data_IF_425671404840
#
_entry.id   IF_425671404840
#
_cell.length_a   1.000
_cell.length_b   1.000
_cell.length_c   1.000
_cell.angle_alpha   90.00
_cell.angle_beta   90.00
_cell.angle_gamma   90.00
#
_symmetry.space_group_name_H-M   'P 1'
#
loop_
_entity.id
_entity.type
_entity.pdbx_description
1 polymer ?
#
# COMPACT_ATOMS: atom_id res chain seq x y z
N UNK A 1 33.44 -2.37 -0.27
CA UNK A 1 32.24 -1.19 -0.70
C UNK A 1 32.15 -0.09 -0.74
N UNK A 2 32.41 0.60 -1.72
CA UNK A 2 33.10 2.25 -2.08
C UNK A 2 31.77 2.83 -2.53
N UNK A 3 31.96 4.00 -2.13
CA UNK A 3 30.44 4.97 -2.42
C UNK A 3 30.59 5.14 -4.39
N UNK A 4 31.37 4.47 -4.81
CA UNK A 4 31.14 4.36 -5.84
C UNK A 4 30.04 3.00 -6.42
N UNK A 5 29.72 1.77 -5.81
CA UNK A 5 29.14 0.78 -5.48
C UNK A 5 27.78 1.00 -5.62
N UNK A 6 27.54 2.43 -4.96
CA UNK A 6 26.10 3.15 -5.20
C UNK A 6 26.07 3.45 -6.08
N UNK A 7 26.82 4.06 -6.85
CA UNK A 7 26.56 5.46 -8.00
C UNK A 7 26.60 4.66 -9.53
N UNK A 8 26.37 2.96 -9.87
CA UNK A 8 25.85 2.51 -10.85
C UNK A 8 24.37 3.10 -11.57
N UNK A 9 24.07 3.04 -12.65
CA UNK A 9 22.77 3.53 -13.01
C UNK A 9 21.22 2.83 -12.90
N UNK A 10 21.69 1.95 -11.70
CA UNK A 10 20.63 0.75 -11.03
C UNK A 10 20.08 1.92 -9.60
N UNK A 11 20.93 3.04 -9.13
CA UNK A 11 20.18 4.07 -8.12
C UNK A 11 20.35 5.20 -8.59
N UNK A 12 20.10 5.70 -9.98
CA UNK A 12 19.67 7.24 -10.07
C UNK A 12 17.87 6.52 -10.04
N UNK A 13 16.90 7.30 -9.31
CA UNK A 13 15.67 7.22 -9.24
C UNK A 13 15.18 7.56 -11.09
N UNK A 14 15.62 7.99 -11.60
CA UNK A 14 14.98 8.27 -13.30
C UNK A 14 15.19 6.90 -13.95
N UNK A 15 16.04 5.93 -13.78
CA UNK A 15 15.88 4.85 -14.88
C UNK A 15 15.39 4.25 -14.23
N UNK A 16 14.27 3.87 -13.80
CA UNK A 16 13.40 3.05 -12.86
C UNK A 16 12.06 3.43 -13.22
N UNK A 17 11.73 4.89 -13.20
CA UNK A 17 10.53 5.44 -13.60
C UNK A 17 10.59 5.16 -15.00
N UNK A 18 11.99 5.80 -15.70
CA UNK A 18 11.83 6.09 -17.25
C UNK A 18 11.56 3.93 -17.71
N UNK A 19 12.08 2.96 -17.08
CA UNK A 19 11.85 1.47 -17.58
C UNK A 19 11.01 1.16 -17.26
N UNK A 20 10.28 1.78 -16.52
CA UNK A 20 9.17 0.61 -15.65
C UNK A 20 7.83 1.32 -16.99
N UNK A 21 6.85 -0.24 -17.44
CA UNK A 21 5.78 0.05 -18.33
C UNK A 21 4.77 0.84 -17.82
N UNK A 22 3.77 1.41 -18.82
CA UNK A 22 2.76 2.41 -18.35
C UNK A 22 2.09 1.56 -17.15
N UNK A 23 1.79 0.64 -17.58
CA UNK A 23 1.07 0.13 -16.57
C UNK A 23 1.28 -0.55 -15.27
N UNK A 24 2.87 -0.47 -15.07
CA UNK A 24 3.06 -0.51 -13.33
C UNK A 24 2.73 1.19 -12.73
N UNK A 25 3.23 2.26 -14.02
CA UNK A 25 3.01 3.46 -12.95
C UNK A 25 1.75 3.53 -12.71
N UNK A 26 0.81 3.04 -13.28
CA UNK A 26 -0.65 3.41 -13.24
C UNK A 26 -0.96 2.86 -11.85
N UNK A 27 -0.82 1.31 -11.82
CA UNK A 27 -0.62 0.89 -10.82
C UNK A 27 -0.24 1.01 -9.73
N UNK A 28 1.21 2.04 -9.37
CA UNK A 28 1.52 2.80 -8.52
C UNK A 28 0.76 3.70 -7.93
N UNK A 29 0.54 4.40 -8.85
CA UNK A 29 -0.77 5.53 -8.23
C UNK A 29 -1.62 5.13 -7.46
N UNK A 30 -2.08 4.32 -8.01
CA UNK A 30 -3.36 3.34 -7.81
C UNK A 30 -3.20 3.01 -5.74
N UNK A 31 -2.39 2.08 -6.12
CA UNK A 31 -1.76 1.84 -4.47
C UNK A 31 -1.31 2.93 -3.53
N UNK A 32 -0.71 3.97 -4.10
CA UNK A 32 -0.34 5.18 -3.19
C UNK A 32 -1.87 6.14 -2.74
N UNK A 33 -2.73 6.25 -3.58
CA UNK A 33 -4.17 6.83 -4.06
C UNK A 33 -4.41 5.88 -2.63
N UNK A 34 -4.52 4.58 -2.60
CA UNK A 34 -5.42 3.75 -1.42
C UNK A 34 -4.43 3.75 -0.44
N UNK A 35 -3.50 4.18 -0.47
CA UNK A 35 -1.97 4.05 1.18
C UNK A 35 -2.71 5.86 1.68
N UNK A 36 -3.37 7.14 1.11
CA UNK A 36 -3.61 8.15 1.22
C UNK A 36 -4.64 7.84 1.78
N UNK A 37 -6.04 7.22 1.55
CA UNK A 37 -7.17 7.26 1.78
C UNK A 37 -7.20 6.44 2.76
N UNK A 38 -6.54 5.50 3.15
CA UNK A 38 -6.61 4.36 4.11
C UNK A 38 -5.73 5.56 5.31
N UNK A 39 -4.87 5.89 5.29
CA UNK A 39 -4.61 7.25 6.26
C UNK A 39 -5.38 8.42 6.81
N UNK A 40 -6.14 9.17 5.69
CA UNK A 40 -7.37 9.52 6.13
C UNK A 40 -8.29 9.11 6.74
N UNK A 41 -8.76 7.52 6.43
CA UNK A 41 -9.64 6.79 7.20
C UNK A 41 -9.68 6.58 8.59
N UNK A 42 -8.22 6.29 8.91
CA UNK A 42 -7.49 5.97 9.92
C UNK A 42 -7.53 7.22 11.48
N UNK A 43 -7.07 8.32 10.53
CA UNK A 43 -7.24 9.59 11.12
C UNK A 43 -8.70 9.80 11.67
N UNK A 44 -9.98 9.67 10.27
CA UNK A 44 -11.13 10.22 11.09
C UNK A 44 -11.47 8.91 12.30
N UNK A 45 -11.52 7.38 11.90
CA UNK A 45 -11.51 6.80 12.65
C UNK A 45 -10.90 7.05 14.52
N UNK A 46 -9.87 8.02 14.64
CA UNK A 46 -9.54 7.82 15.74
C UNK A 46 -9.92 9.09 16.35
N UNK A 47 -10.19 10.33 15.00
CA UNK A 47 -10.56 11.67 15.81
C UNK A 47 -12.13 11.37 16.11
N UNK A 48 -12.87 10.80 15.52
CA UNK A 48 -14.61 10.49 15.66
C UNK A 48 -14.31 9.39 17.22
N UNK A 49 -13.33 8.91 17.14
CA UNK A 49 -13.18 7.85 18.77
C UNK A 49 -12.96 8.48 19.77
N UNK A 50 -11.71 9.29 19.91
CA UNK A 50 -11.50 10.47 20.76
C UNK A 50 -12.56 11.26 21.02
N UNK A 51 -13.61 11.39 19.99
CA UNK A 51 -14.97 12.47 20.27
C UNK A 51 -16.02 11.41 20.95
N UNK A 52 -16.20 10.05 20.98
CA UNK A 52 -16.96 9.69 21.43
C UNK A 52 -17.51 9.94 23.10
N UNK A 53 -17.10 9.95 24.19
CA UNK A 53 -16.71 10.41 25.37
C UNK A 53 -17.51 11.69 25.82
N UNK A 54 -17.11 12.50 24.46
CA UNK A 54 -17.83 13.68 25.02
C UNK A 54 -19.23 13.81 24.62
N UNK A 55 -19.66 13.05 23.26
CA UNK A 55 -21.10 13.06 23.22
C UNK A 55 -22.26 12.01 23.82
N UNK A 56 -21.14 10.75 24.29
CA UNK A 56 -22.11 9.74 25.02
C UNK A 56 -22.18 10.33 26.83
N UNK A 57 -21.21 11.22 27.17
CA UNK A 57 -20.53 11.31 28.72
C UNK A 57 -19.51 10.35 29.62
N UNK A 58 -18.97 9.28 28.64
CA UNK A 58 -18.74 8.42 29.30
C UNK A 58 -17.26 9.49 30.04
N UNK A 59 -16.72 8.85 30.99
CA UNK A 59 -15.82 8.89 31.68
C UNK A 59 -14.52 7.88 32.18
N UNK A 60 -13.48 8.16 32.66
CA UNK A 60 -12.84 7.39 33.63
C UNK A 60 -12.50 5.92 32.51
N UNK A 61 -12.44 4.55 33.14
CA UNK A 61 -12.56 3.51 32.48
C UNK A 61 -13.34 3.33 31.51
N UNK A 62 -14.86 3.08 32.01
CA UNK A 62 -15.85 3.46 30.53
C UNK A 62 -15.07 4.47 29.11
N UNK A 63 -14.45 5.60 29.45
CA UNK A 63 -14.17 6.18 27.90
C UNK A 63 -12.82 5.60 27.31
N UNK A 64 -12.35 4.85 28.02
CA UNK A 64 -10.79 4.36 27.85
C UNK A 64 -10.49 2.66 26.82
N UNK A 65 -12.03 2.40 27.37
CA UNK A 65 -12.24 1.39 26.72
C UNK A 65 -13.02 1.13 25.58
N UNK A 66 -13.45 2.60 24.93
CA UNK A 66 -13.70 2.87 23.70
C UNK A 66 -13.46 3.51 23.09
N UNK A 67 -11.91 4.27 23.33
CA UNK A 67 -11.35 5.32 22.95
C UNK A 67 -9.89 4.13 22.34
N UNK A 68 -9.16 3.45 23.21
CA UNK A 68 -8.27 2.67 23.16
C UNK A 68 -8.29 1.50 22.28
N UNK A 69 -9.21 0.44 21.92
CA UNK A 69 -8.96 -0.32 20.64
C UNK A 69 -9.44 1.20 19.42
N UNK A 70 -10.21 1.84 19.46
CA UNK A 70 -10.12 2.60 17.76
C UNK A 70 -8.71 3.04 17.83
N UNK A 71 -8.11 3.65 18.43
CA UNK A 71 -7.05 4.50 18.20
C UNK A 71 -5.48 3.19 18.02
N UNK A 72 -5.86 1.70 18.85
CA UNK A 72 -4.72 0.95 18.39
C UNK A 72 -5.22 0.51 16.71
N UNK A 73 -6.49 0.42 16.28
CA UNK A 73 -6.77 0.25 15.02
C UNK A 73 -6.33 1.00 13.90
N UNK A 74 -6.37 2.90 14.18
CA UNK A 74 -5.88 3.82 13.37
C UNK A 74 -4.25 3.31 13.19
N UNK A 75 -3.49 3.23 14.61
CA UNK A 75 -2.43 3.02 14.43
C UNK A 75 -2.04 1.78 13.20
N UNK A 76 -2.92 0.89 13.61
CA UNK A 76 -2.71 -0.58 12.58
C UNK A 76 -2.93 -0.19 11.18
N UNK A 77 -3.95 0.41 10.85
CA UNK A 77 -4.35 1.16 9.51
C UNK A 77 -3.08 1.88 8.96
N UNK A 78 -2.81 2.91 9.49
CA UNK A 78 -1.45 3.68 9.37
C UNK A 78 0.00 2.84 9.07
N UNK A 79 0.40 2.08 9.97
CA UNK A 79 1.58 1.23 9.55
C UNK A 79 1.03 -0.12 7.81
N UNK A 80 -0.15 -0.25 8.12
CA UNK A 80 -0.29 -0.92 6.71
C UNK A 80 -0.27 0.20 5.66
N UNK A 81 -0.78 1.23 5.86
CA UNK A 81 -0.58 2.27 4.93
C UNK A 81 0.88 2.71 4.77
N UNK A 82 1.97 2.79 5.15
CA UNK A 82 3.02 3.13 5.10
C UNK A 82 3.99 1.96 4.70
N UNK A 83 3.62 0.78 4.74
CA UNK A 83 3.68 -0.22 4.26
C UNK A 83 3.79 -0.96 2.74
N UNK A 84 2.07 -0.49 2.12
CA UNK A 84 1.84 -0.33 1.12
C UNK A 84 2.23 0.95 0.16
N UNK A 85 2.54 1.72 0.87
CA UNK A 85 3.03 2.30 0.64
C UNK A 85 4.75 1.93 -0.17
N UNK A 86 5.83 1.81 0.50
CA UNK A 86 6.93 1.21 0.26
C UNK A 86 6.71 -0.07 -0.41
N UNK A 87 5.98 -1.14 -0.24
CA UNK A 87 6.02 -2.05 -1.25
C UNK A 87 5.20 -1.18 -2.90
N UNK A 88 4.58 0.10 -2.76
CA UNK A 88 4.45 0.17 -3.81
C UNK A 88 5.57 0.85 -4.62
N UNK A 89 6.66 1.60 -4.19
CA UNK A 89 7.92 1.79 -4.67
C UNK A 89 8.64 1.08 -5.17
N UNK A 90 9.11 -0.30 -4.08
CA UNK A 90 9.77 -0.92 -4.81
C UNK A 90 9.20 -2.13 -5.75
N UNK A 91 8.09 -2.16 -5.85
CA UNK A 91 7.23 -2.50 -6.84
C UNK A 91 7.25 -1.25 -8.63
N UNK A 92 7.73 -0.41 -8.03
CA UNK A 92 7.64 0.72 -9.32
C UNK A 92 9.23 0.35 -9.51
N UNK A 93 10.06 -0.35 -8.78
CA UNK A 93 11.96 -0.95 -8.95
C UNK A 93 12.21 -2.33 -9.61
N UNK A 94 10.77 -2.59 -9.99
CA UNK A 94 11.01 -4.37 -10.17
C UNK A 94 11.34 -5.41 -9.52
N UNK A 95 11.18 -4.82 -8.03
CA UNK A 95 10.75 -6.13 -6.80
C UNK A 95 9.52 -6.81 -7.46
N UNK A 96 10.47 -7.88 -7.58
CA UNK A 96 8.83 -9.20 -7.35
C UNK A 96 8.27 -9.63 -6.10
N UNK A 97 9.35 -9.27 -5.31
CA UNK A 97 8.47 -9.77 -3.46
C UNK A 97 7.50 -8.46 -3.21
N UNK A 98 7.87 -7.36 -3.86
CA UNK A 98 6.65 -5.85 -3.34
C UNK A 98 5.88 -6.48 -3.59
N UNK A 99 5.36 -6.83 -5.46
CA UNK A 99 3.96 -7.27 -5.82
C UNK A 99 3.22 -8.01 -5.47
N UNK A 100 4.20 -9.50 -4.81
CA UNK A 100 3.65 -10.01 -3.94
C UNK A 100 2.76 -9.76 -2.99
N UNK A 101 3.70 -8.82 -1.95
CA UNK A 101 3.44 -8.42 -1.09
C UNK A 101 2.06 -7.76 -0.68
N UNK A 102 1.92 -6.62 -2.07
CA UNK A 102 0.20 -5.42 -2.20
C UNK A 102 -0.59 -6.25 -3.15
N UNK A 103 -0.17 -7.86 -3.58
CA UNK A 103 -1.38 -8.71 -4.01
C UNK A 103 -1.92 -9.30 -2.66
N UNK A 104 -1.54 -9.48 -2.12
CA UNK A 104 -1.69 -10.16 -0.77
C UNK A 104 -2.52 -9.11 0.19
N UNK A 105 -2.10 -7.57 0.32
CA UNK A 105 -2.40 -6.59 0.91
C UNK A 105 -3.91 -6.52 0.05
N UNK A 106 -3.99 -6.26 -1.15
CA UNK A 106 -4.97 -5.93 -2.13
C UNK A 106 -6.24 -7.19 -1.86
N UNK A 107 -5.83 -8.03 -2.18
CA UNK A 107 -6.97 -9.16 -1.29
C UNK A 107 -7.74 -9.20 -0.07
N UNK A 108 -6.30 -8.73 1.16
CA UNK A 108 -6.74 -8.91 2.68
C UNK A 108 -8.11 -7.25 2.42
N UNK A 109 -7.58 -6.23 1.83
CA UNK A 109 -8.00 -5.37 1.61
C UNK A 109 -9.58 -5.82 0.93
N UNK A 110 -9.97 -6.05 -0.17
CA UNK A 110 -11.17 -6.56 -0.50
C UNK A 110 -12.05 -7.08 0.39
N UNK A 111 -12.03 -8.37 1.02
CA UNK A 111 -12.15 -8.85 1.99
C UNK A 111 -13.21 -7.85 3.17
N UNK A 112 -11.85 -6.75 3.72
CA UNK A 112 -12.11 -5.81 4.47
C UNK A 112 -13.21 -4.73 3.93
N UNK A 113 -13.39 -4.30 2.80
CA UNK A 113 -14.37 -3.51 2.30
C UNK A 113 -15.87 -4.34 2.43
N UNK A 114 -15.48 -5.65 2.57
CA UNK A 114 -16.89 -6.19 2.99
C UNK A 114 -17.91 -5.82 4.09
N UNK A 115 -16.84 -5.52 5.06
CA UNK A 115 -17.67 -4.85 6.32
C UNK A 115 -17.94 -3.30 5.84
N UNK A 116 -17.66 -2.30 4.97
CA UNK A 116 -17.63 -1.25 4.79
C UNK A 116 -19.34 -0.84 4.07
N UNK A 117 -19.25 -1.89 3.51
CA UNK A 117 -20.69 -1.80 2.73
C UNK A 117 -21.70 -1.76 3.38
N UNK A 118 -21.72 -2.08 4.81
CA UNK A 118 -22.97 -1.57 5.78
C UNK A 118 -23.09 -0.42 6.14
N UNK A 119 -21.88 -0.07 5.88
CA UNK A 119 -21.67 1.47 6.31
C UNK A 119 -21.97 2.68 5.41
N UNK A 120 -20.81 2.12 4.48
CA UNK A 120 -21.07 3.20 3.19
C UNK A 120 -20.64 2.74 1.88
N UNK A 121 -22.14 1.71 1.52
CA UNK A 121 -21.56 0.97 -0.07
C UNK A 121 -20.60 1.84 -1.00
N UNK A 122 -21.16 2.95 -1.11
CA UNK A 122 -20.40 4.07 -2.45
C UNK A 122 -18.73 3.95 -2.02
N UNK A 123 -18.30 4.25 -0.74
CA UNK A 123 -16.94 4.22 -0.47
C UNK A 123 -16.17 2.78 -0.78
N UNK A 124 -16.84 1.66 -0.32
CA UNK A 124 -16.77 0.23 -0.18
C UNK A 124 -16.20 -0.14 -2.02
N UNK A 125 -17.24 0.42 -2.51
CA UNK A 125 -17.41 0.21 -4.09
C UNK A 125 -15.87 0.80 -4.88
N UNK A 126 -15.91 2.07 -4.29
CA UNK A 126 -14.94 2.70 -4.60
C UNK A 126 -13.12 2.40 -4.27
N UNK A 127 -13.06 1.99 -3.66
CA UNK A 127 -11.82 1.34 -2.87
C UNK A 127 -11.53 -0.24 -3.43
N UNK A 128 -13.02 -0.81 -3.81
CA UNK A 128 -12.64 -2.36 -4.28
C UNK A 128 -12.35 -2.25 -5.88
N UNK A 129 -13.13 -1.20 -6.21
CA UNK A 129 -12.44 -0.68 -7.70
C UNK A 129 -11.79 -0.54 -7.84
N UNK A 130 -10.64 0.24 -7.70
CA UNK A 130 -9.25 1.04 -7.63
C UNK A 130 -8.41 0.02 -7.39
N UNK A 131 -8.18 -0.91 -6.02
CA UNK A 131 -8.16 -2.08 -5.44
C UNK A 131 -7.49 -3.24 -6.92
N UNK A 132 -9.20 -3.46 -7.09
CA UNK A 132 -8.85 -4.36 -8.47
C UNK A 132 -8.11 -4.02 -9.98
N UNK A 133 -8.27 -2.68 -10.10
CA UNK A 133 -7.80 -1.85 -11.04
C UNK A 133 -6.19 -2.07 -11.25
N UNK A 134 -5.66 -2.09 -9.80
CA UNK A 134 -4.52 -1.85 -9.63
C UNK A 134 -3.63 -3.35 -9.25
N UNK A 135 -4.25 -4.21 -8.93
CA UNK A 135 -3.97 -5.92 -8.94
C UNK A 135 -3.68 -5.71 -10.25
N UNK A 136 -5.13 -5.92 -11.08
CA UNK A 136 -4.99 -6.36 -12.63
C UNK A 136 -3.73 -5.65 -13.42
N UNK A 137 -3.24 -4.80 -13.43
CA UNK A 137 -2.53 -3.84 -14.11
C UNK A 137 -1.44 -4.20 -13.74
N UNK A 138 -0.75 -4.95 -12.25
CA UNK A 138 0.37 -5.93 -12.03
C UNK A 138 0.73 -6.93 -12.72
N UNK A 139 -0.09 -7.56 -13.55
CA UNK A 139 -0.31 -9.03 -13.88
C UNK A 139 -0.70 -8.88 -15.47
N UNK A 140 -0.67 -7.57 -16.13
CA UNK A 140 -0.70 -8.11 -17.83
C UNK A 140 0.17 -7.86 -18.23
N UNK A 141 0.43 -8.59 -19.42
CA UNK A 141 1.54 -8.81 -20.16
C UNK A 141 2.98 -7.96 -19.90
N UNK A 142 2.97 -6.80 -20.05
CA UNK A 142 3.43 -5.83 -20.04
C UNK A 142 4.41 -5.50 -18.63
N UNK A 143 3.50 -5.92 -17.69
CA UNK A 143 4.04 -6.24 -16.65
C UNK A 143 4.71 -7.07 -16.34
N UNK A 144 4.23 -8.71 -16.59
CA UNK A 144 4.73 -9.87 -16.35
C UNK A 144 6.47 -9.79 -16.65
N UNK A 145 6.32 -9.42 -17.91
CA UNK A 145 8.03 -9.16 -18.72
C UNK A 145 8.90 -8.42 -18.17
N UNK A 146 8.74 -6.86 -17.60
CA UNK A 146 9.57 -6.16 -16.83
C UNK A 146 9.68 -6.58 -15.62
N UNK A 147 9.08 -7.79 -15.05
CA UNK A 147 9.68 -8.47 -13.60
C UNK A 147 10.51 -9.68 -13.43
N UNK A 148 10.05 -10.62 -15.25
CA UNK A 148 11.17 -11.04 -15.87
C UNK A 148 12.75 -10.96 -15.98
N UNK A 149 12.42 -9.94 -16.31
CA UNK A 149 13.95 -9.17 -17.52
C UNK A 149 15.05 -9.41 -15.92
N UNK A 150 15.94 -10.33 -16.89
CA UNK A 150 17.46 -10.58 -16.11
C UNK A 150 18.04 -9.19 -15.37
N UNK A 151 18.25 -9.22 -14.05
CA UNK A 151 18.75 -8.40 -13.41
C UNK A 151 20.56 -8.03 -13.80
N UNK A 152 21.08 -7.62 -13.90
CA UNK A 152 22.40 -7.66 -14.42
C UNK A 152 23.25 -8.32 -14.06
N UNK A 153 23.44 -8.58 -12.64
CA UNK A 153 24.23 -8.85 -11.29
C UNK A 153 23.97 -10.52 -11.22
N UNK A 154 23.59 -11.46 -11.94
CA UNK A 154 23.91 -12.76 -11.73
C UNK A 154 24.87 -13.43 -12.64
N UNK A 155 25.88 -12.26 -13.48
CA UNK A 155 26.66 -13.18 -14.53
C UNK A 155 28.08 -13.49 -13.90
N UNK A 156 28.76 -13.03 -13.12
CA UNK A 156 29.80 -12.66 -12.56
C UNK A 156 30.52 -13.55 -11.34
N UNK A 157 30.33 -14.77 -11.68
CA UNK A 157 31.15 -15.57 -10.52
C UNK A 157 31.49 -17.06 -11.28
N UNK A 158 31.34 -17.83 -12.36
CA UNK A 158 32.13 -18.81 -12.81
C UNK A 158 33.33 -18.35 -14.10
N UNK A 159 34.08 -18.15 -13.07
CA UNK A 159 35.66 -18.33 -14.05
C UNK A 159 36.58 -18.88 -13.05
#
# INVERSE_FOLDING_TARGET
>A
MTAADFSGPEFTDESALIAAPIEIKVSFWLWVSEAVLTVAGALLIALVGAAIPWVTGASGDDAVSVVAPLIAIAVVLIAFAVFRFVAAVYMLRGRTWARNALTILGVIGLFGTALDYSANVAVGIAHSLVALVALVLMFLPASNAYFRAPHPYRTRSRG
#
